data_IF_253186318201
#
_entry.id   IF_253186318201
#
_cell.length_a   1.000
_cell.length_b   1.000
_cell.length_c   1.000
_cell.angle_alpha   90.00
_cell.angle_beta   90.00
_cell.angle_gamma   90.00
#
_symmetry.space_group_name_H-M   'P 1'
#
loop_
_entity.id
_entity.type
_entity.pdbx_description
1 polymer ?
#
# COMPACT_ATOMS: atom_id res chain seq x y z
N UNK A 1 23.18 -6.27 -0.53
CA UNK A 1 21.82 -7.18 -0.34
C UNK A 1 21.48 -5.89 -0.84
N UNK A 2 21.45 -6.25 -2.41
CA UNK A 2 19.85 -5.47 -3.54
C UNK A 2 18.90 -6.10 -3.20
N UNK A 3 18.95 -7.17 -3.38
CA UNK A 3 17.54 -8.46 -3.16
C UNK A 3 16.79 -7.41 -2.04
N UNK A 4 16.68 -7.27 -1.11
CA UNK A 4 15.93 -6.79 0.18
C UNK A 4 15.51 -5.48 -0.09
N UNK A 5 16.34 -4.20 -0.90
CA UNK A 5 15.72 -2.74 -1.11
C UNK A 5 15.16 -3.53 -2.38
N UNK A 6 15.23 -4.18 -3.38
CA UNK A 6 14.12 -4.45 -4.71
C UNK A 6 12.41 -4.77 -3.98
N UNK A 7 13.13 -5.81 -2.79
CA UNK A 7 11.94 -6.48 -2.43
C UNK A 7 10.87 -5.18 -1.26
N UNK A 8 11.71 -4.19 -1.14
CA UNK A 8 11.32 -2.90 0.11
C UNK A 8 10.49 -2.20 -1.10
N UNK A 9 11.11 -1.76 -1.97
CA UNK A 9 10.98 -0.93 -3.25
C UNK A 9 9.69 -1.68 -3.80
N UNK A 10 9.46 -3.00 -4.02
CA UNK A 10 8.53 -3.63 -4.61
C UNK A 10 7.22 -3.87 -3.71
N UNK A 11 7.34 -4.14 -2.30
CA UNK A 11 6.16 -3.76 -1.72
C UNK A 11 5.63 -2.88 -1.29
N UNK A 12 6.41 -1.35 -1.04
CA UNK A 12 5.70 0.07 -1.15
C UNK A 12 5.17 -0.07 -2.64
N UNK A 13 5.73 -0.20 -3.22
CA UNK A 13 4.64 -0.16 -4.77
C UNK A 13 3.18 -1.25 -4.89
N UNK A 14 3.23 -2.57 -4.12
CA UNK A 14 1.94 -2.89 -4.33
C UNK A 14 1.42 -2.55 -3.08
N UNK A 15 1.93 -1.55 -1.67
CA UNK A 15 1.15 -1.11 -0.83
C UNK A 15 0.32 0.33 -1.39
N UNK A 16 0.98 1.28 -2.04
CA UNK A 16 0.75 2.82 -2.64
C UNK A 16 -0.05 2.27 -3.65
N UNK A 17 0.45 1.88 -4.94
CA UNK A 17 0.13 1.67 -6.39
C UNK A 17 1.54 3.11 -7.03
N UNK A 18 2.37 2.75 -6.31
CA UNK A 18 3.40 4.26 -6.64
C UNK A 18 4.90 3.72 -6.22
N UNK A 19 5.44 4.15 -7.16
CA UNK A 19 7.04 3.94 -6.97
C UNK A 19 7.51 4.95 -5.87
N UNK A 20 8.44 4.51 -4.96
CA UNK A 20 9.15 4.97 -4.20
C UNK A 20 9.72 6.66 -4.58
N UNK A 21 10.64 5.90 -5.41
CA UNK A 21 11.66 6.95 -6.10
C UNK A 21 10.83 6.91 -7.89
N UNK A 22 10.68 8.21 -8.07
CA UNK A 22 10.21 8.82 -9.29
C UNK A 22 10.85 10.25 -9.89
N UNK A 23 10.97 9.64 -11.58
CA UNK A 23 11.72 10.71 -11.91
C UNK A 23 11.22 10.35 -13.85
N UNK A 24 11.42 11.37 -14.23
CA UNK A 24 11.35 11.26 -15.71
C UNK A 24 13.03 11.20 -16.72
N UNK A 25 13.73 10.95 -15.59
CA UNK A 25 14.98 10.25 -16.29
C UNK A 25 15.54 9.20 -15.65
N UNK A 26 16.44 8.17 -16.25
CA UNK A 26 17.25 7.44 -15.06
C UNK A 26 18.08 8.06 -14.09
N UNK A 27 18.60 9.65 -14.28
CA UNK A 27 19.63 10.21 -13.72
C UNK A 27 18.30 10.66 -12.49
N UNK A 28 17.38 11.41 -12.55
CA UNK A 28 16.38 11.88 -11.90
C UNK A 28 16.31 10.67 -10.67
N UNK A 29 16.02 9.64 -11.47
CA UNK A 29 15.37 8.50 -10.48
C UNK A 29 16.97 8.13 -9.13
N UNK A 30 18.09 8.03 -10.08
CA UNK A 30 19.02 7.60 -9.30
C UNK A 30 19.77 8.63 -8.40
N UNK A 31 19.25 10.24 -8.90
CA UNK A 31 19.64 11.07 -7.91
C UNK A 31 18.47 11.12 -6.54
N UNK A 32 16.80 11.07 -7.10
CA UNK A 32 16.03 10.55 -5.66
C UNK A 32 16.67 9.05 -4.81
N UNK A 33 17.04 8.46 -5.50
CA UNK A 33 17.84 6.90 -4.22
C UNK A 33 18.79 7.36 -3.61
N UNK A 34 19.70 8.37 -4.17
CA UNK A 34 20.93 8.88 -3.37
C UNK A 34 20.29 9.70 -2.25
N UNK A 35 18.95 10.33 -2.56
CA UNK A 35 18.39 11.84 -1.71
C UNK A 35 17.79 10.92 -0.23
N UNK A 36 17.24 9.23 -0.47
CA UNK A 36 16.63 8.67 0.43
C UNK A 36 15.54 9.07 1.13
N UNK A 37 14.46 9.71 -0.16
CA UNK A 37 13.26 10.26 0.88
C UNK A 37 12.77 9.50 -0.06
N UNK A 38 11.22 9.42 0.48
CA UNK A 38 9.98 8.93 0.05
C UNK A 38 9.03 9.15 0.44
N UNK A 39 7.53 9.29 0.20
CA UNK A 39 6.83 9.81 1.05
C UNK A 39 6.28 8.58 1.20
N UNK A 40 6.21 8.42 3.30
CA UNK A 40 5.49 7.07 4.21
C UNK A 40 4.92 6.44 3.18
N UNK A 41 4.36 4.96 2.91
CA UNK A 41 3.17 4.17 2.32
C UNK A 41 1.91 4.60 3.43
N UNK A 42 1.95 4.84 4.72
CA UNK A 42 0.78 5.09 5.32
C UNK A 42 -0.07 6.51 4.93
N UNK A 43 1.04 6.91 4.61
CA UNK A 43 -0.08 8.17 4.14
C UNK A 43 0.00 8.09 2.15
N UNK A 44 0.59 7.13 1.77
CA UNK A 44 -0.35 7.23 0.57
C UNK A 44 -1.31 6.16 0.55
N UNK A 45 -1.60 5.61 1.13
CA UNK A 45 -2.95 4.40 1.74
C UNK A 45 -2.93 4.37 3.22
N UNK A 46 -4.24 5.10 3.72
CA UNK A 46 -4.60 4.92 5.14
C UNK A 46 -4.87 3.49 5.64
N UNK A 47 -5.12 2.54 4.68
CA UNK A 47 -5.18 1.24 4.98
C UNK A 47 -3.92 0.62 5.28
N UNK A 48 -2.80 1.01 5.08
CA UNK A 48 -1.16 0.90 5.25
C UNK A 48 -0.62 1.40 6.83
N UNK A 49 -0.70 0.16 7.54
CA UNK A 49 -0.12 0.38 9.38
C UNK A 49 1.54 1.14 9.16
N UNK A 50 1.46 2.41 10.07
CA UNK A 50 3.04 2.81 10.32
C UNK A 50 4.07 2.11 10.89
N UNK A 51 3.53 0.93 11.18
CA UNK A 51 4.69 -0.26 11.62
C UNK A 51 5.11 -0.75 10.65
N UNK A 52 5.15 -0.80 9.25
CA UNK A 52 5.03 -0.89 7.86
C UNK A 52 6.11 -0.31 7.25
N UNK A 53 5.75 1.24 7.42
CA UNK A 53 6.49 2.38 6.98
C UNK A 53 8.18 2.53 7.52
N UNK A 54 8.18 1.97 8.98
CA UNK A 54 9.60 1.16 9.49
C UNK A 54 10.24 0.02 8.91
N UNK A 55 9.57 -0.45 8.19
CA UNK A 55 10.19 -1.98 7.84
C UNK A 55 10.52 -1.35 6.40
N UNK A 56 9.86 -0.54 5.32
CA UNK A 56 10.55 -0.38 4.06
C UNK A 56 11.68 0.86 4.43
N UNK A 57 11.41 1.74 5.46
CA UNK A 57 12.66 2.87 5.78
C UNK A 57 14.11 1.62 6.12
N UNK A 58 14.13 0.34 6.28
CA UNK A 58 14.74 -0.19 6.73
C UNK A 58 15.44 -0.81 5.61
N UNK A 59 14.21 -1.74 5.18
CA UNK A 59 14.92 -2.31 3.88
C UNK A 59 15.12 -1.11 2.62
N UNK A 60 14.99 0.10 2.36
CA UNK A 60 15.42 0.81 1.62
C UNK A 60 16.50 1.70 1.71
N UNK A 61 17.12 1.24 3.12
CA UNK A 61 18.34 2.21 3.58
C UNK A 61 18.92 2.12 2.44
N UNK A 62 19.83 3.89 2.50
CA UNK A 62 20.93 3.60 1.53
C UNK A 62 21.86 3.16 1.71
N UNK A 63 22.53 2.78 2.99
CA UNK A 63 24.13 2.39 3.28
C UNK A 63 23.40 0.73 3.40
N UNK A 64 23.71 0.26 2.72
CA UNK A 64 23.39 -1.52 2.69
C UNK A 64 23.93 -2.10 4.62
N UNK A 65 24.80 -1.34 5.50
CA UNK A 65 24.85 -2.14 6.60
C UNK A 65 23.61 -1.62 7.23
N UNK A 66 22.90 -0.27 7.12
CA UNK A 66 21.78 -0.65 8.45
C UNK A 66 20.03 -1.02 7.40
N UNK A 67 20.27 -1.85 6.28
CA UNK A 67 19.29 -2.53 6.01
C UNK A 67 19.25 -4.12 6.45
N UNK A 68 17.96 -4.81 6.71
CA UNK A 68 18.52 -6.07 6.96
C UNK A 68 19.75 -7.13 6.23
N UNK A 69 20.05 -7.81 7.16
CA UNK A 69 21.47 -8.64 6.85
C UNK A 69 21.29 -9.86 5.88
N UNK A 70 19.51 -10.36 6.59
CA UNK A 70 19.41 -11.36 5.53
C UNK A 70 17.53 -11.03 5.72
N UNK A 71 17.21 -12.32 4.68
CA UNK A 71 15.35 -13.02 4.69
C UNK A 71 15.16 -12.71 5.58
N UNK A 72 15.82 -13.79 6.69
CA UNK A 72 14.84 -13.80 8.23
C UNK A 72 14.79 -13.05 9.00
N UNK A 73 15.95 -11.75 9.33
CA UNK A 73 15.69 -10.68 10.08
C UNK A 73 14.21 -10.01 9.50
N UNK A 74 14.61 -9.30 7.90
CA UNK A 74 12.76 -9.01 7.57
C UNK A 74 11.40 -9.92 7.88
N UNK A 75 11.68 -11.18 7.72
CA UNK A 75 10.33 -12.28 7.97
C UNK A 75 10.42 -11.51 9.42
N UNK A 76 11.20 -11.87 10.41
CA UNK A 76 11.15 -11.49 11.87
C UNK A 76 10.07 -10.06 11.86
N UNK A 77 10.79 -9.30 11.22
CA UNK A 77 10.27 -8.59 11.28
C UNK A 77 8.77 -8.05 11.25
N UNK A 78 8.32 -8.31 10.31
CA UNK A 78 6.83 -8.66 9.34
C UNK A 78 6.29 -9.07 10.41
N UNK A 79 6.47 -10.45 10.78
CA UNK A 79 5.97 -11.69 11.57
C UNK A 79 5.50 -10.40 13.34
N UNK A 80 6.72 -9.81 13.59
CA UNK A 80 6.63 -8.86 14.83
C UNK A 80 5.10 -7.71 14.69
N UNK A 81 4.98 -7.47 13.58
CA UNK A 81 3.52 -6.43 13.22
C UNK A 81 2.40 -7.24 13.36
N UNK A 82 2.10 -8.33 13.07
CA UNK A 82 1.24 -9.12 13.64
C UNK A 82 0.14 -9.39 12.86
N UNK A 83 0.58 -8.75 11.30
CA UNK A 83 -0.11 -8.62 10.22
C UNK A 83 -0.33 -10.06 9.73
N UNK A 84 1.29 -10.89 9.75
CA UNK A 84 1.26 -11.99 9.09
C UNK A 84 0.12 -12.96 9.31
N UNK A 85 -0.49 -13.65 8.58
CA UNK A 85 -0.90 -14.43 8.67
C UNK A 85 -0.94 -16.00 7.30
N UNK A 86 -0.53 -17.16 8.18
CA UNK A 86 -0.01 -18.63 7.66
C UNK A 86 -1.03 -18.82 6.52
N UNK A 87 -2.31 -18.20 6.47
CA UNK A 87 -3.67 -18.35 5.23
C UNK A 87 -3.73 -17.46 4.69
N UNK A 88 -3.52 -16.67 3.40
CA UNK A 88 -3.81 -15.46 2.33
C UNK A 88 -5.52 -15.19 2.67
N UNK A 89 -6.09 -14.09 2.92
CA UNK A 89 -7.22 -14.45 2.85
C UNK A 89 -7.52 -12.98 2.18
N UNK A 90 -7.63 -12.95 0.98
CA UNK A 90 -7.63 -12.05 -0.16
C UNK A 90 -9.33 -11.84 0.32
N UNK A 91 -9.59 -10.74 1.22
CA UNK A 91 -10.62 -10.19 1.45
C UNK A 91 -11.36 -10.08 -0.43
N UNK A 92 -12.23 -10.68 -0.04
CA UNK A 92 -13.73 -10.51 -1.44
C UNK A 92 -13.59 -9.37 -1.69
N UNK A 93 -14.47 -8.13 -2.26
CA UNK A 93 -15.04 -7.59 -2.60
C UNK A 93 -16.30 -7.45 -1.26
N UNK A 94 -15.66 -6.71 -0.46
CA UNK A 94 -16.60 -6.51 1.35
C UNK A 94 -17.52 -6.17 0.46
N UNK A 95 -18.91 -5.91 1.23
CA UNK A 95 -20.08 -6.32 1.74
C UNK A 95 -20.23 -4.69 1.43
N UNK A 96 -20.08 -3.82 0.58
CA UNK A 96 -20.15 -2.41 -0.16
C UNK A 96 -21.58 -2.39 1.08
N UNK A 97 -21.45 -1.72 2.09
CA UNK A 97 -22.84 -1.01 2.84
C UNK A 97 -23.59 -0.35 2.29
N UNK A 98 -24.82 -0.34 2.16
CA UNK A 98 -25.91 0.38 1.66
C UNK A 98 -25.73 1.14 0.08
N UNK A 99 -26.19 0.25 -0.75
CA UNK A 99 -27.26 1.09 -1.67
C UNK A 99 -28.17 1.12 -1.19
N UNK A 100 -28.40 2.40 -0.74
CA UNK A 100 -29.83 3.22 -0.47
C UNK A 100 -31.07 3.20 -1.36
N UNK A 101 -31.39 1.77 -0.71
CA UNK A 101 -32.63 1.83 -1.70
C UNK A 101 -33.65 3.51 -1.50
N UNK A 102 -33.71 3.58 -2.87
CA UNK A 102 -34.35 4.81 -3.34
C UNK A 102 -36.10 4.12 -3.11
N UNK A 103 -36.67 5.00 -2.06
CA UNK A 103 -38.17 4.78 -2.30
C UNK A 103 -38.79 5.01 -3.32
N UNK A 104 -39.93 4.10 -3.76
CA UNK A 104 -40.30 3.94 -5.02
C UNK A 104 -41.51 5.38 -4.97
N UNK A 105 -41.06 6.08 -5.59
CA UNK A 105 -41.82 7.33 -5.80
C UNK A 105 -43.14 6.99 -6.65
N UNK A 106 -44.22 6.90 -5.45
CA UNK A 106 -45.54 6.83 -5.40
C UNK A 106 -46.04 8.39 -6.48
N UNK A 107 -46.08 8.29 -7.38
CA UNK A 107 -46.46 9.25 -8.51
C UNK A 107 -48.23 8.63 -9.38
N UNK A 108 -49.00 9.02 -8.35
CA UNK A 108 -50.55 9.47 -8.14
C UNK A 108 -50.73 9.66 -9.55
N UNK A 109 -51.76 8.82 -9.88
CA UNK A 109 -53.24 8.81 -10.84
C UNK A 109 -52.98 10.36 -11.53
N UNK A 110 -53.49 9.39 -13.09
CA UNK A 110 -54.40 11.02 -13.82
C UNK A 110 -55.43 9.97 -14.23
N UNK A 111 -56.73 10.41 -13.85
CA UNK A 111 -58.48 9.81 -14.57
C UNK A 111 -58.69 10.71 -15.46
N UNK A 112 -59.31 10.69 -16.19
CA UNK A 112 -59.89 11.50 -17.11
C UNK A 112 -60.29 11.05 -18.38
N UNK A 113 -61.18 10.41 -19.04
CA UNK A 113 -62.65 10.98 -19.84
C UNK A 113 -62.61 11.46 -20.78
N UNK A 114 -62.36 10.82 -21.96
CA UNK A 114 -63.94 11.11 -23.04
C UNK A 114 -63.44 10.89 -24.59
#
# INVERSE_FOLDING_TARGET
RSDIYALGATMYHLLTGQRPFAGSTAYEVLKAKEQGRYEPASRCNPGVPEALDRILDKAMALDPARRYQDATELIEALEATGLAHETLELAGPGPSETATRVPAHTARSQRGTR
#
